data_IF_907210102230
#
_entry.id   IF_907210102230
#
_cell.length_a   1.000
_cell.length_b   1.000
_cell.length_c   1.000
_cell.angle_alpha   90.00
_cell.angle_beta   90.00
_cell.angle_gamma   90.00
#
_symmetry.space_group_name_H-M   'P 1'
#
loop_
_entity.id
_entity.type
_entity.pdbx_description
1 polymer ?
#
# COMPACT_ATOMS: atom_id res chain seq x y z
N UNK A 1 -0.92 9.39 -26.57
CA UNK A 1 -0.77 8.66 -24.96
C UNK A 1 -2.16 8.86 -24.49
N UNK A 2 -3.18 8.43 -24.18
CA UNK A 2 -4.18 8.67 -24.00
C UNK A 2 -4.13 8.43 -22.11
N UNK A 3 -5.39 9.22 -21.36
CA UNK A 3 -5.71 8.85 -19.69
C UNK A 3 -6.13 7.99 -19.88
N UNK A 4 -5.91 7.48 -18.24
CA UNK A 4 -6.72 6.17 -17.97
C UNK A 4 -8.36 5.98 -17.72
N UNK A 5 -8.90 7.27 -18.58
CA UNK A 5 -10.20 7.27 -19.07
C UNK A 5 -10.83 7.03 -20.25
N UNK A 6 -9.40 6.89 -21.90
CA UNK A 6 -9.15 6.48 -22.96
C UNK A 6 -9.45 7.74 -23.42
N UNK A 7 -9.31 9.08 -22.60
CA UNK A 7 -9.14 10.64 -23.54
C UNK A 7 -7.64 10.65 -23.49
N UNK A 8 -7.45 11.88 -24.80
CA UNK A 8 -6.34 11.78 -25.36
C UNK A 8 -5.60 12.89 -24.47
N UNK A 9 -4.48 12.64 -23.90
CA UNK A 9 -3.80 13.81 -23.40
C UNK A 9 -3.21 14.79 -24.15
N UNK A 10 -3.57 16.00 -23.70
CA UNK A 10 -3.04 17.26 -24.83
C UNK A 10 -2.16 17.86 -24.12
N UNK A 11 -1.98 17.98 -22.88
CA UNK A 11 -0.37 18.57 -22.20
C UNK A 11 0.19 17.45 -21.32
N UNK A 12 1.28 18.12 -20.77
CA UNK A 12 1.98 17.40 -19.65
C UNK A 12 2.47 18.19 -19.01
N UNK A 13 2.92 17.82 -17.30
CA UNK A 13 3.80 18.48 -16.44
C UNK A 13 5.04 18.08 -16.85
N UNK A 14 6.33 18.86 -16.79
CA UNK A 14 7.56 19.19 -16.58
C UNK A 14 7.88 19.35 -14.98
N UNK A 15 8.66 18.98 -14.65
CA UNK A 15 8.80 18.98 -13.09
C UNK A 15 10.43 18.64 -12.68
N UNK A 16 11.47 19.48 -12.25
CA UNK A 16 12.58 19.29 -11.83
C UNK A 16 12.33 17.48 -10.74
N UNK A 17 13.26 16.75 -11.02
CA UNK A 17 13.77 15.55 -10.35
C UNK A 17 14.08 16.02 -9.04
N UNK A 18 12.80 15.65 -8.08
CA UNK A 18 13.35 15.62 -6.47
C UNK A 18 13.82 14.13 -6.07
N UNK A 19 15.17 14.20 -5.62
CA UNK A 19 15.69 13.00 -4.86
C UNK A 19 16.06 13.00 -3.67
N UNK A 20 14.96 12.17 -3.04
CA UNK A 20 14.55 11.88 -1.87
C UNK A 20 14.26 11.04 -1.06
N UNK A 21 13.28 10.49 0.11
CA UNK A 21 12.51 9.45 -0.17
C UNK A 21 10.77 10.37 -0.17
N UNK A 22 10.09 9.58 -0.12
CA UNK A 22 8.52 9.96 -0.69
C UNK A 22 7.69 9.58 0.93
N UNK A 23 7.00 10.89 1.58
CA UNK A 23 6.48 10.18 2.49
C UNK A 23 4.91 11.02 2.29
N UNK A 24 3.59 10.80 3.03
CA UNK A 24 2.30 11.23 2.75
C UNK A 24 1.98 11.54 4.41
N UNK A 25 1.27 12.80 3.88
CA UNK A 25 -0.06 13.38 5.08
C UNK A 25 -1.14 13.87 4.69
N UNK A 26 -1.88 12.49 5.30
CA UNK A 26 -2.95 12.74 5.17
C UNK A 26 -3.70 13.49 6.57
N UNK A 27 -4.76 14.50 5.93
CA UNK A 27 -5.37 15.15 6.86
C UNK A 27 -6.72 15.52 6.63
N UNK A 28 -7.39 15.79 7.56
CA UNK A 28 -8.82 16.44 7.37
C UNK A 28 -8.82 18.14 7.98
N UNK A 29 -9.10 18.72 7.55
CA UNK A 29 -9.66 20.75 7.65
C UNK A 29 -10.93 20.52 8.03
N UNK A 30 -10.77 21.71 9.12
CA UNK A 30 -12.24 21.73 9.42
C UNK A 30 -11.98 23.59 9.52
N UNK A 31 -12.62 24.35 9.09
CA UNK A 31 -12.94 25.95 9.29
C UNK A 31 -11.32 25.99 9.36
N UNK A 32 -10.44 25.70 8.39
CA UNK A 32 -9.10 26.09 8.28
C UNK A 32 -8.29 25.66 9.39
N UNK A 33 -8.73 25.00 10.51
CA UNK A 33 -7.64 24.56 11.28
C UNK A 33 -7.69 22.67 10.72
N UNK A 34 -6.09 22.35 10.81
CA UNK A 34 -5.94 20.75 9.53
C UNK A 34 -5.65 19.75 11.10
N UNK A 35 -5.84 18.70 10.95
CA UNK A 35 -5.55 17.27 11.66
C UNK A 35 -5.21 16.50 10.74
N UNK A 36 -3.68 15.79 11.28
CA UNK A 36 -3.08 15.03 10.52
C UNK A 36 -4.27 13.71 11.31
N UNK A 37 -4.46 12.55 10.24
CA UNK A 37 -5.04 11.84 10.46
C UNK A 37 -4.32 10.22 10.37
N UNK A 38 -3.46 10.35 9.35
CA UNK A 38 -2.36 9.04 8.79
C UNK A 38 -0.95 9.58 8.11
N UNK A 39 0.10 9.05 8.98
CA UNK A 39 1.32 9.53 7.89
C UNK A 39 1.77 8.28 7.27
N UNK A 40 2.44 8.23 6.18
CA UNK A 40 2.61 7.19 5.24
C UNK A 40 4.38 7.36 4.72
N UNK A 41 4.86 6.36 4.49
CA UNK A 41 6.30 6.11 4.23
C UNK A 41 6.14 5.09 2.63
N UNK A 42 6.38 5.74 1.45
CA UNK A 42 6.68 4.80 0.58
C UNK A 42 7.79 4.23 0.13
N UNK A 43 7.51 2.88 -0.17
CA UNK A 43 8.91 2.50 -0.80
C UNK A 43 8.24 2.35 -2.22
N UNK A 44 9.72 2.24 -2.91
CA UNK A 44 9.87 2.21 -4.84
C UNK A 44 10.97 1.13 -4.81
N UNK A 45 10.45 0.34 -5.73
CA UNK A 45 11.63 -0.58 -6.26
C UNK A 45 11.97 -0.38 -7.87
N UNK A 46 13.17 -0.32 -8.42
CA UNK A 46 13.52 -0.22 -9.54
C UNK A 46 13.44 -1.79 -10.03
N UNK A 47 12.34 -1.72 -11.61
CA UNK A 47 12.62 -2.89 -12.18
C UNK A 47 13.59 -2.73 -13.39
N UNK A 48 13.67 -4.01 -13.68
CA UNK A 48 14.99 -4.27 -14.31
C UNK A 48 15.26 -3.56 -15.98
N UNK A 49 14.67 -2.73 -16.04
CA UNK A 49 14.06 -1.66 -17.60
C UNK A 49 14.06 -0.30 -16.52
N UNK A 50 14.40 -0.30 -15.30
CA UNK A 50 14.90 0.72 -15.31
C UNK A 50 13.90 1.96 -14.43
N UNK A 51 12.45 1.07 -14.27
CA UNK A 51 11.00 1.98 -13.87
C UNK A 51 11.13 2.04 -12.41
N UNK A 52 10.66 3.24 -12.02
CA UNK A 52 10.42 2.99 -10.42
C UNK A 52 9.12 2.54 -10.57
N UNK A 53 8.53 1.87 -9.61
CA UNK A 53 7.34 1.27 -9.25
C UNK A 53 6.77 0.89 -7.67
N UNK A 54 6.11 1.50 -7.33
CA UNK A 54 5.20 1.10 -5.42
C UNK A 54 5.45 -0.62 -5.03
N UNK A 55 6.37 -0.21 -4.34
CA UNK A 55 6.70 -1.56 -3.21
C UNK A 55 5.60 -1.76 -2.36
N UNK A 56 5.62 -0.79 -1.74
CA UNK A 56 5.06 -0.86 -0.54
C UNK A 56 4.44 0.65 -0.01
N UNK A 57 3.43 0.91 1.07
CA UNK A 57 3.29 1.84 1.59
C UNK A 57 3.50 1.24 3.28
N UNK A 58 4.07 1.96 4.37
CA UNK A 58 4.29 1.77 5.97
C UNK A 58 3.62 3.00 6.45
N UNK A 59 2.64 2.29 7.17
CA UNK A 59 1.95 3.17 8.10
C UNK A 59 3.29 3.81 9.48
N UNK A 60 3.56 4.92 9.50
CA UNK A 60 4.76 5.22 10.17
C UNK A 60 4.36 6.27 11.55
N UNK A 61 4.80 6.50 12.74
CA UNK A 61 4.10 7.41 13.74
C UNK A 61 4.65 8.26 13.25
N UNK A 62 5.70 8.40 12.83
CA UNK A 62 6.58 9.91 12.55
C UNK A 62 7.63 9.58 11.33
N UNK A 63 7.84 10.56 10.97
CA UNK A 63 9.62 10.66 9.77
C UNK A 63 10.93 10.84 10.49
N UNK A 64 10.54 11.27 12.23
CA UNK A 64 11.90 11.26 12.31
C UNK A 64 12.20 12.76 12.90
N UNK A 65 13.52 13.49 12.68
CA UNK A 65 13.93 14.70 13.30
C UNK A 65 13.21 15.75 12.19
N UNK A 66 12.85 15.07 10.81
CA UNK A 66 12.18 16.07 10.01
C UNK A 66 10.79 15.83 9.89
N UNK A 67 10.02 15.50 11.14
CA UNK A 67 8.41 15.32 11.24
C UNK A 67 7.61 16.78 11.05
N UNK A 68 8.01 17.51 11.93
CA UNK A 68 7.64 18.56 12.41
C UNK A 68 7.52 19.83 11.19
N UNK A 69 8.90 19.42 10.17
CA UNK A 69 9.21 20.33 8.88
C UNK A 69 7.86 20.06 8.03
N UNK A 70 8.15 18.52 7.80
CA UNK A 70 7.28 18.20 6.66
C UNK A 70 6.02 18.23 6.91
N UNK A 71 5.32 18.26 8.64
CA UNK A 71 4.06 18.54 8.83
C UNK A 71 3.54 20.04 8.32
N UNK A 72 5.17 21.00 9.07
CA UNK A 72 4.81 22.63 9.21
C UNK A 72 3.93 22.79 7.71
N UNK A 73 4.88 22.17 6.34
CA UNK A 73 4.73 22.07 5.07
C UNK A 73 3.57 21.64 4.67
N UNK A 74 3.14 20.53 4.61
CA UNK A 74 1.87 19.87 4.54
C UNK A 74 1.01 21.21 4.79
N UNK A 75 0.60 21.39 5.81
CA UNK A 75 -0.36 22.37 6.24
C UNK A 75 0.04 24.19 5.72
N UNK A 76 0.77 24.46 5.25
CA UNK A 76 1.04 25.26 4.33
C UNK A 76 0.86 25.10 2.97
N UNK A 77 1.19 24.14 2.60
CA UNK A 77 0.18 23.66 1.48
C UNK A 77 -1.01 23.48 0.90
N UNK A 78 -1.91 22.98 2.12
CA UNK A 78 -3.08 23.58 2.41
C UNK A 78 -3.60 24.74 2.66
N UNK A 79 -3.26 25.66 3.48
CA UNK A 79 -3.54 27.30 3.34
C UNK A 79 -3.43 27.39 2.06
N UNK A 80 -2.30 27.09 1.38
CA UNK A 80 -2.30 27.80 0.26
C UNK A 80 -3.31 27.56 -0.83
N UNK A 81 -3.81 25.97 -0.86
CA UNK A 81 -4.91 25.90 -1.94
C UNK A 81 -5.58 25.82 -1.57
N UNK A 82 -5.85 26.87 -0.50
CA UNK A 82 -7.44 27.34 0.38
C UNK A 82 -8.28 25.63 0.42
N UNK A 83 -7.46 24.74 1.37
CA UNK A 83 -8.25 23.56 1.80
C UNK A 83 -8.71 23.70 3.07
N UNK A 84 -10.36 24.31 3.55
CA UNK A 84 -10.32 24.83 4.61
C UNK A 84 -11.55 23.75 5.14
N UNK A 85 -11.77 22.81 4.45
CA UNK A 85 -12.86 21.64 5.55
C UNK A 85 -12.22 20.28 4.07
N UNK A 86 -12.33 19.03 5.02
CA UNK A 86 -12.48 17.71 4.38
C UNK A 86 -11.38 17.20 4.01
N UNK A 87 -10.96 16.05 4.04
CA UNK A 87 -9.87 15.42 3.35
C UNK A 87 -9.20 15.63 2.77
N UNK A 88 -7.11 15.80 3.15
CA UNK A 88 -6.28 15.77 1.51
C UNK A 88 -5.92 14.74 2.10
N UNK A 89 -4.61 14.31 0.65
CA UNK A 89 -3.93 13.68 0.43
C UNK A 89 -3.09 13.73 0.01
N UNK A 90 -1.73 14.20 0.30
CA UNK A 90 -0.41 15.15 0.37
C UNK A 90 0.60 14.18 0.34
N UNK A 91 1.25 14.04 -1.18
CA UNK A 91 2.67 13.51 -1.24
C UNK A 91 3.62 14.71 -1.63
N UNK A 92 5.13 14.11 -0.25
CA UNK A 92 6.17 15.17 -0.23
C UNK A 92 7.26 14.12 -0.32
N UNK A 93 7.99 14.33 -1.04
CA UNK A 93 9.19 14.03 -0.96
C UNK A 93 10.57 14.98 -0.29
N UNK A 94 10.97 14.30 0.86
CA UNK A 94 11.42 15.17 1.83
C UNK A 94 12.94 14.60 0.58
N UNK A 95 13.86 15.60 0.72
CA UNK A 95 15.12 15.89 -0.07
C UNK A 95 16.34 16.30 1.33
N UNK A 96 17.67 16.29 0.35
CA UNK A 96 18.61 16.84 1.37
C UNK A 96 17.97 18.52 1.69
N UNK A 97 17.38 18.99 0.83
CA UNK A 97 17.05 20.80 0.91
C UNK A 97 15.67 21.10 1.52
N UNK A 98 15.10 20.15 2.07
CA UNK A 98 13.72 20.09 2.59
C UNK A 98 12.67 19.19 1.76
N UNK A 99 11.72 19.68 2.15
CA UNK A 99 10.51 18.93 2.09
C UNK A 99 9.97 19.40 0.36
N UNK A 100 9.39 18.73 -0.70
CA UNK A 100 8.98 19.34 -1.79
C UNK A 100 7.35 18.50 -2.30
N UNK A 101 6.73 19.22 -2.27
CA UNK A 101 5.20 18.83 -2.65
C UNK A 101 5.70 18.27 -4.00
N UNK A 102 4.99 16.72 -4.10
CA UNK A 102 4.58 16.01 -5.12
C UNK A 102 3.39 16.07 -5.63
N UNK A 103 2.11 15.79 -5.21
CA UNK A 103 0.64 16.07 -5.33
C UNK A 103 -0.06 16.57 -3.82
N UNK A 104 -0.91 16.98 -3.95
CA UNK A 104 -2.11 17.29 -2.83
C UNK A 104 -3.47 16.99 -3.72
N UNK A 105 -3.74 15.94 -2.97
CA UNK A 105 -5.60 15.50 -3.79
C UNK A 105 -6.31 15.98 -2.34
N UNK A 106 -7.37 16.89 -2.99
CA UNK A 106 -8.16 17.23 -2.20
C UNK A 106 -9.28 16.28 -1.75
N UNK A 107 -9.25 14.88 -1.32
CA UNK A 107 -9.34 13.83 -1.29
C UNK A 107 -8.99 12.83 -0.10
N UNK A 108 -10.08 12.05 -0.04
CA UNK A 108 -8.91 10.96 1.50
C UNK A 108 -8.13 10.28 0.45
N UNK A 109 -7.48 9.52 0.84
CA UNK A 109 -6.47 8.72 0.43
C UNK A 109 -6.48 7.55 -0.88
N UNK A 110 -6.62 7.41 -1.55
CA UNK A 110 -6.95 6.54 -2.73
C UNK A 110 -6.76 5.13 -1.74
N UNK A 111 -6.89 4.09 -3.03
CA UNK A 111 -6.73 2.50 -3.04
C UNK A 111 -7.44 1.81 -1.88
N UNK A 112 -7.47 0.40 -2.28
CA UNK A 112 -8.93 -0.61 -1.49
C UNK A 112 -8.04 -0.64 -0.07
N UNK A 113 -7.99 0.14 0.63
CA UNK A 113 -7.04 -0.22 2.08
C UNK A 113 -8.26 -0.54 3.05
N UNK A 114 -8.50 -1.65 3.49
CA UNK A 114 -9.33 -2.11 4.87
C UNK A 114 -9.67 -0.97 5.97
N UNK A 115 -10.85 -0.53 5.83
CA UNK A 115 -11.19 0.67 7.05
C UNK A 115 -10.82 0.19 8.13
N UNK A 116 -11.16 -1.52 8.05
CA UNK A 116 -11.27 -1.95 9.47
C UNK A 116 -9.93 -2.16 9.95
N UNK A 117 -8.72 -2.56 8.92
CA UNK A 117 -7.48 -2.32 9.50
C UNK A 117 -6.98 -1.34 10.20
N UNK A 118 -7.51 -0.06 9.38
CA UNK A 118 -6.78 1.14 9.79
C UNK A 118 -7.39 1.63 10.61
N UNK A 119 -8.53 1.23 11.21
CA UNK A 119 -9.30 1.48 12.39
C UNK A 119 -8.63 1.20 13.55
N UNK A 120 -7.70 -0.78 13.27
CA UNK A 120 -7.37 -1.25 14.28
C UNK A 120 -5.93 -0.87 14.31
N UNK A 121 -5.40 0.15 13.47
CA UNK A 121 -4.31 0.84 13.71
C UNK A 121 -4.19 1.88 14.21
N UNK A 122 -5.10 2.62 14.59
CA UNK A 122 -5.32 4.15 14.65
C UNK A 122 -6.52 4.33 15.59
N UNK A 123 -7.45 4.29 15.93
CA UNK A 123 -8.43 3.86 16.62
C UNK A 123 -9.34 4.38 15.42
N UNK A 124 -9.17 5.36 14.45
CA UNK A 124 -10.38 5.99 13.89
C UNK A 124 -9.99 5.97 12.11
N UNK A 125 -10.92 6.03 11.72
CA UNK A 125 -10.56 5.96 9.74
C UNK A 125 -9.90 8.07 8.86
N UNK A 126 -9.66 8.06 8.02
CA UNK A 126 -9.84 9.50 7.88
C UNK A 126 -11.16 9.93 7.57
N UNK A 127 -11.78 8.93 7.06
CA UNK A 127 -13.42 9.13 6.33
C UNK A 127 -14.34 9.72 7.55
N UNK A 128 -14.02 8.86 9.05
CA UNK A 128 -14.62 9.04 10.08
C UNK A 128 -14.27 10.03 10.36
N UNK A 129 -13.16 11.07 10.32
CA UNK A 129 -13.03 12.06 10.99
C UNK A 129 -13.51 13.15 9.70
N UNK A 130 -13.40 12.46 8.90
CA UNK A 130 -13.63 13.75 7.38
C UNK A 130 -15.40 13.81 7.95
N UNK A 131 -16.23 13.07 7.71
CA UNK A 131 -17.79 12.66 8.12
C UNK A 131 -17.76 14.01 9.49
N UNK A 132 -16.79 13.94 10.63
CA UNK A 132 -17.27 14.94 11.82
C UNK A 132 -16.79 16.18 11.21
N UNK A 133 -15.74 16.39 10.09
CA UNK A 133 -15.48 18.14 10.07
C UNK A 133 -16.99 18.67 9.25
N UNK A 134 -17.70 17.47 8.70
CA UNK A 134 -19.25 17.86 7.63
C UNK A 134 -19.84 18.25 8.57
N UNK A 135 -19.83 17.34 9.57
CA UNK A 135 -21.38 16.80 10.10
C UNK A 135 -21.46 18.03 11.69
N UNK A 136 -20.03 17.79 12.09
CA UNK A 136 -20.03 18.53 13.53
C UNK A 136 -19.04 19.70 13.45
N UNK A 137 -18.89 20.56 12.79
CA UNK A 137 -17.61 21.39 12.70
C UNK A 137 -17.49 22.26 13.76
N UNK A 138 -18.51 22.71 14.50
CA UNK A 138 -18.58 23.51 16.23
C UNK A 138 -17.48 22.85 17.12
N UNK A 139 -17.82 21.11 17.22
CA UNK A 139 -17.04 20.80 18.08
C UNK A 139 -15.84 19.55 17.05
N UNK A 140 -15.56 19.77 16.20
CA UNK A 140 -14.31 19.19 15.47
C UNK A 140 -13.37 18.88 16.18
N UNK A 141 -12.58 20.57 16.62
CA UNK A 141 -11.55 20.80 17.19
C UNK A 141 -11.19 19.77 18.27
N UNK A 142 -12.47 20.50 19.50
CA UNK A 142 -12.24 19.96 20.76
C UNK A 142 -12.30 18.19 20.61
N UNK A 143 -13.08 17.84 19.88
CA UNK A 143 -13.17 16.16 19.66
C UNK A 143 -11.74 15.53 19.39
N UNK A 144 -10.99 16.16 18.27
CA UNK A 144 -10.05 15.93 16.84
C UNK A 144 -8.71 16.58 17.68
N UNK A 145 -8.38 17.50 18.74
CA UNK A 145 -7.09 18.33 18.96
C UNK A 145 -6.36 17.21 20.18
N UNK A 146 -6.00 16.34 19.53
CA UNK A 146 -4.92 14.86 20.08
C UNK A 146 -4.03 15.13 19.18
N UNK A 147 -2.75 14.30 20.18
CA UNK A 147 -1.98 14.36 19.18
C UNK A 147 -2.08 12.90 18.10
N UNK A 148 -1.77 12.95 16.83
CA UNK A 148 -0.87 11.28 16.00
C UNK A 148 -0.56 10.54 16.69
N UNK A 149 -1.04 9.09 17.00
CA UNK A 149 -0.27 8.31 17.32
C UNK A 149 -0.71 7.07 16.73
N UNK A 150 -0.03 6.18 16.27
CA UNK A 150 -0.18 4.78 16.00
C UNK A 150 -0.13 3.69 17.34
N UNK A 151 -1.44 2.38 17.32
CA UNK A 151 -1.76 1.32 18.00
C UNK A 151 -0.93 0.21 17.36
N UNK A 152 -0.70 -0.13 16.14
CA UNK A 152 -0.18 -0.91 15.54
C UNK A 152 0.51 -0.37 14.23
N UNK A 153 1.66 -1.34 13.94
CA UNK A 153 2.27 -1.22 12.82
C UNK A 153 1.46 -2.05 11.63
N UNK A 154 1.04 -1.34 10.49
CA UNK A 154 0.95 -1.92 8.89
C UNK A 154 1.49 -1.23 7.97
N UNK A 155 1.18 -2.16 7.27
CA UNK A 155 1.91 -1.92 5.37
C UNK A 155 1.39 -2.51 4.31
N UNK A 156 1.21 -1.67 3.16
CA UNK A 156 0.55 -2.35 2.14
C UNK A 156 1.50 -2.79 1.01
N UNK A 157 1.65 -4.00 1.09
CA UNK A 157 3.02 -4.29 -0.13
C UNK A 157 1.96 -4.82 -1.82
N UNK A 158 2.49 -4.21 -2.29
CA UNK A 158 2.51 -4.30 -3.85
C UNK A 158 3.08 -5.09 -4.33
N UNK A 159 2.41 -6.39 -4.68
CA UNK A 159 3.24 -7.35 -5.53
C UNK A 159 3.76 -7.66 -7.40
N UNK A 160 4.97 -7.59 -6.84
CA UNK A 160 5.64 -7.75 -8.59
C UNK A 160 5.55 -8.76 -9.53
N UNK A 161 5.47 -8.67 -10.31
CA UNK A 161 5.56 -9.75 -11.46
C UNK A 161 6.66 -9.37 -12.28
N UNK A 162 7.97 -10.01 -12.31
CA UNK A 162 8.47 -9.82 -13.62
C UNK A 162 8.51 -10.65 -14.61
N UNK A 163 7.27 -11.36 -14.95
CA UNK A 163 7.11 -12.62 -16.00
C UNK A 163 5.44 -11.91 -16.29
N UNK A 164 4.96 -12.35 -17.62
CA UNK A 164 3.84 -12.06 -18.31
C UNK A 164 3.21 -14.00 -18.74
N UNK A 165 2.21 -13.85 -18.52
CA UNK A 165 1.51 -15.42 -18.72
C UNK A 165 0.41 -15.48 -17.89
N UNK A 166 -0.42 -16.96 -18.43
CA UNK A 166 -1.69 -17.45 -17.92
C UNK A 166 -1.07 -18.21 -16.34
N UNK A 167 -2.01 -17.87 -15.75
CA UNK A 167 -1.84 -18.14 -14.27
C UNK A 167 -2.49 -19.96 -14.65
N UNK A 168 -2.28 -21.18 -13.47
CA UNK A 168 -2.55 -22.30 -13.64
C UNK A 168 -3.05 -22.03 -12.17
N UNK A 169 -2.48 -21.49 -11.22
CA UNK A 169 -2.15 -21.27 -9.85
C UNK A 169 -1.97 -20.42 -8.99
N UNK A 170 -2.27 -19.93 -7.73
CA UNK A 170 -1.63 -19.17 -6.84
C UNK A 170 -1.27 -19.46 -5.50
N UNK A 171 -0.24 -20.15 -5.26
CA UNK A 171 0.24 -21.08 -4.28
C UNK A 171 0.47 -20.31 -3.11
N UNK A 172 0.77 -19.08 -3.96
CA UNK A 172 1.49 -17.80 -2.59
C UNK A 172 -0.05 -17.50 -1.83
N UNK A 173 -1.06 -17.22 -2.16
CA UNK A 173 -2.02 -17.59 -1.30
C UNK A 173 -2.28 -18.35 0.10
N UNK A 174 -1.98 -19.19 -0.03
CA UNK A 174 -1.95 -19.71 1.18
C UNK A 174 -0.41 -19.78 1.81
N UNK A 175 0.83 -19.76 1.41
CA UNK A 175 2.39 -19.48 1.62
C UNK A 175 1.81 -17.41 2.54
N UNK A 176 1.17 -16.67 2.05
CA UNK A 176 1.59 -15.56 2.38
C UNK A 176 0.58 -15.08 3.69
N UNK A 177 -0.65 -16.04 3.67
CA UNK A 177 -1.48 -16.29 4.49
C UNK A 177 -0.93 -17.04 6.18
N UNK A 178 -0.05 -17.86 6.29
CA UNK A 178 0.52 -18.29 6.92
C UNK A 178 1.58 -17.43 7.01
N UNK A 179 1.91 -16.05 7.36
CA UNK A 179 3.17 -15.15 7.32
C UNK A 179 2.16 -14.49 8.83
N UNK A 180 2.93 -14.05 10.12
CA UNK A 180 1.96 -13.83 11.14
C UNK A 180 1.70 -12.34 11.31
N UNK A 181 2.51 -11.63 10.45
CA UNK A 181 1.50 -10.06 10.05
C UNK A 181 0.69 -10.02 8.61
N UNK A 182 0.41 -10.87 7.69
CA UNK A 182 -0.47 -10.85 6.65
C UNK A 182 -1.72 -11.04 7.54
N UNK A 183 -2.76 -9.96 7.21
CA UNK A 183 -4.41 -9.91 7.26
C UNK A 183 -5.12 -9.86 6.18
N UNK A 184 -4.65 -9.91 5.07
CA UNK A 184 -5.75 -10.67 3.84
C UNK A 184 -4.78 -9.53 2.86
N UNK A 185 -5.53 -9.38 1.82
CA UNK A 185 -4.95 -9.04 0.29
C UNK A 185 -6.04 -8.77 -0.88
N UNK A 186 -5.92 -8.03 -1.94
CA UNK A 186 -6.96 -7.92 -3.05
C UNK A 186 -6.01 -8.32 -4.03
N UNK A 187 -6.54 -9.42 -4.79
CA UNK A 187 -5.86 -9.47 -6.34
C UNK A 187 -6.40 -8.05 -7.38
N UNK A 188 -5.28 -7.78 -7.92
CA UNK A 188 -5.98 -6.58 -8.53
C UNK A 188 -5.83 -6.95 -10.11
N UNK A 189 -6.77 -6.11 -11.00
CA UNK A 189 -7.82 -6.41 -12.28
C UNK A 189 -6.97 -7.09 -13.55
N UNK A 190 -5.33 -7.51 -13.18
CA UNK A 190 -4.98 -8.30 -14.36
C UNK A 190 -5.06 -9.69 -13.88
N UNK A 191 -5.33 -10.54 -12.49
CA UNK A 191 -5.68 -11.51 -12.75
C UNK A 191 -6.94 -11.76 -12.34
N UNK A 192 -8.24 -10.95 -12.99
CA UNK A 192 -10.08 -11.01 -13.39
C UNK A 192 -9.53 -11.89 -14.80
N UNK A 193 -8.49 -11.73 -15.39
CA UNK A 193 -8.40 -12.27 -17.07
C UNK A 193 -8.00 -13.38 -16.77
N UNK A 194 -7.09 -13.89 -15.86
CA UNK A 194 -6.22 -15.17 -15.24
C UNK A 194 -4.93 -14.72 -15.94
N UNK A 195 -4.57 -13.67 -16.33
CA UNK A 195 -3.48 -13.55 -17.28
C UNK A 195 -2.68 -12.50 -15.91
N UNK A 196 -1.59 -12.80 -15.37
CA UNK A 196 -0.49 -12.13 -15.24
C UNK A 196 0.50 -11.00 -16.07
N UNK A 197 0.19 -10.02 -15.97
CA UNK A 197 0.97 -8.79 -16.48
C UNK A 197 2.64 -8.92 -15.74
N UNK A 198 3.77 -8.58 -16.37
CA UNK A 198 4.58 -7.64 -16.00
C UNK A 198 4.75 -6.28 -15.27
N UNK A 199 4.95 -5.99 -14.11
CA UNK A 199 4.75 -5.12 -12.99
C UNK A 199 5.80 -3.51 -13.62
N UNK A 200 4.64 -3.20 -14.49
CA UNK A 200 5.43 -1.59 -14.67
C UNK A 200 5.29 -0.55 -13.96
N UNK A 201 3.93 -0.66 -13.55
CA UNK A 201 2.93 0.87 -12.60
C UNK A 201 1.89 -0.37 -11.76
N UNK A 202 1.08 0.94 -10.67
CA UNK A 202 0.37 0.06 -9.63
C UNK A 202 -1.09 -0.42 -10.46
N UNK A 203 -0.75 -0.13 -11.57
CA UNK A 203 -2.17 -0.81 -12.05
C UNK A 203 -1.79 -2.73 -12.78
N UNK A 204 -0.85 -2.28 -12.63
CA UNK A 204 0.00 -3.95 -13.48
C UNK A 204 0.55 -4.80 -12.49
N UNK A 205 0.42 -3.89 -10.94
CA UNK A 205 0.75 -5.20 -9.83
C UNK A 205 -0.11 -6.31 -9.99
N UNK A 206 0.04 -7.33 -9.83
CA UNK A 206 -1.01 -8.65 -9.73
C UNK A 206 -1.42 -8.49 -8.11
N UNK A 207 -1.48 -8.10 -7.09
CA UNK A 207 -1.88 -8.19 -5.84
C UNK A 207 -1.33 -7.52 -4.97
N UNK A 208 -2.27 -6.66 -3.66
CA UNK A 208 -2.12 -6.05 -2.70
C UNK A 208 -1.84 -6.97 -1.79
N UNK A 209 -0.86 -6.85 -0.46
CA UNK A 209 -1.06 -7.25 0.74
C UNK A 209 -1.33 -6.42 2.10
N UNK A 210 -1.99 -6.75 2.83
CA UNK A 210 -2.26 -6.27 4.07
C UNK A 210 -1.24 -6.93 4.86
N UNK A 211 -0.54 -5.97 5.46
CA UNK A 211 0.08 -6.80 6.97
C UNK A 211 -0.01 -5.92 8.07
N UNK A 212 -0.27 -6.47 9.24
CA UNK A 212 -0.30 -5.26 10.44
C UNK A 212 -0.04 -6.14 11.98
N UNK A 213 1.12 -5.81 12.56
CA UNK A 213 1.59 -6.33 13.78
C UNK A 213 1.57 -5.35 14.54
N UNK A 214 1.62 -5.57 16.29
CA UNK A 214 1.89 -4.94 17.21
C UNK A 214 3.31 -4.99 17.64
N UNK A 215 4.44 -5.45 16.98
CA UNK A 215 6.16 -5.76 16.53
C UNK A 215 6.21 -4.88 14.92
N UNK A 216 6.85 -4.33 14.68
CA UNK A 216 7.41 -3.41 13.73
C UNK A 216 8.21 -4.34 13.05
N UNK A 217 9.11 -5.10 14.11
CA UNK A 217 10.31 -6.43 13.36
C UNK A 217 9.61 -7.36 12.55
N UNK A 218 8.61 -7.63 13.27
CA UNK A 218 7.76 -9.11 12.57
C UNK A 218 7.16 -8.63 11.38
N UNK A 219 6.55 -7.12 11.31
CA UNK A 219 6.29 -6.67 9.73
C UNK A 219 6.90 -6.73 8.91
N UNK A 220 8.24 -6.07 9.02
CA UNK A 220 9.66 -6.15 8.35
C UNK A 220 10.40 -7.31 7.53
N UNK A 221 10.40 -8.10 8.81
CA UNK A 221 10.47 -9.70 8.43
C UNK A 221 9.76 -10.34 7.45
N UNK A 222 8.44 -10.15 7.32
CA UNK A 222 7.47 -11.03 7.05
C UNK A 222 7.64 -10.59 5.17
N UNK A 223 7.62 -9.23 5.31
CA UNK A 223 7.73 -7.99 3.74
C UNK A 223 9.11 -8.60 3.12
N UNK A 224 10.60 -8.75 4.16
CA UNK A 224 11.39 -9.08 3.39
C UNK A 224 11.43 -10.37 2.40
N UNK A 225 10.75 -11.08 3.36
CA UNK A 225 10.54 -12.27 2.87
C UNK A 225 9.68 -12.40 1.41
N UNK A 226 8.69 -12.01 1.58
CA UNK A 226 8.00 -11.11 0.19
C UNK A 226 8.64 -10.84 -0.33
N UNK A 227 9.42 -10.21 -0.88
CA UNK A 227 10.30 -9.36 -1.41
C UNK A 227 11.09 -10.38 -2.05
N UNK A 228 11.68 -11.20 -1.39
CA UNK A 228 12.47 -12.68 -1.45
C UNK A 228 11.95 -13.48 -2.78
N UNK A 229 10.66 -13.96 -2.05
CA UNK A 229 9.95 -14.93 -3.10
C UNK A 229 9.73 -14.22 -4.41
N UNK A 230 9.43 -12.68 -4.40
CA UNK A 230 9.48 -12.21 -5.77
C UNK A 230 10.50 -11.65 -6.93
N UNK A 231 11.55 -12.17 -5.84
CA UNK A 231 13.11 -11.88 -6.51
C UNK A 231 13.09 -13.24 -7.59
N UNK A 232 13.29 -14.41 -6.39
CA UNK A 232 14.05 -15.61 -6.50
C UNK A 232 12.80 -16.64 -6.62
N UNK A 233 11.97 -16.78 -5.85
CA UNK A 233 11.02 -17.92 -6.42
C UNK A 233 9.73 -17.48 -6.82
N UNK A 234 9.17 -16.66 -8.10
CA UNK A 234 8.11 -16.38 -8.25
C UNK A 234 6.89 -17.39 -8.81
N UNK A 235 7.53 -18.54 -8.85
CA UNK A 235 6.61 -19.69 -9.05
C UNK A 235 5.75 -20.11 -7.92
N UNK A 236 6.58 -19.72 -6.63
CA UNK A 236 5.55 -20.17 -5.52
C UNK A 236 4.69 -18.97 -5.03
N UNK A 237 4.80 -17.59 -6.05
CA UNK A 237 3.68 -16.82 -5.94
C UNK A 237 2.43 -17.34 -7.20
N UNK A 238 3.26 -17.70 -7.89
CA UNK A 238 2.44 -17.51 -9.14
C UNK A 238 2.44 -18.65 -10.28
N UNK A 239 1.67 -20.03 -9.94
CA UNK A 239 2.30 -20.81 -11.16
C UNK A 239 1.71 -20.58 -12.77
N UNK A 240 2.57 -20.17 -13.56
CA UNK A 240 2.03 -20.27 -14.70
C UNK A 240 2.12 -21.48 -15.77
N UNK A 241 0.82 -21.27 -16.70
CA UNK A 241 0.67 -22.05 -18.06
C UNK A 241 1.61 -22.41 -18.70
N UNK A 242 2.53 -23.27 -18.78
CA UNK A 242 3.45 -23.38 -20.41
C UNK A 242 3.08 -23.14 -21.71
N UNK A 243 1.79 -23.22 -21.52
CA UNK A 243 0.82 -23.40 -22.99
C UNK A 243 -0.21 -21.82 -22.84
N UNK A 244 0.34 -20.85 -24.18
CA UNK A 244 0.04 -19.55 -23.94
C UNK A 244 -1.64 -19.91 -25.34
N UNK A 245 -2.28 -20.99 -25.25
CA UNK A 245 -2.45 -21.08 -26.02
C UNK A 245 -4.66 -21.57 -25.87
N UNK A 246 -5.14 -20.49 -25.86
CA UNK A 246 -6.70 -19.87 -25.59
C UNK A 246 -6.91 -19.96 -24.50
N UNK A 247 -7.61 -19.20 -24.02
CA UNK A 247 -8.99 -18.19 -23.17
C UNK A 247 -9.61 -19.16 -22.17
N UNK A 248 -8.48 -19.90 -21.45
CA UNK A 248 -9.43 -20.77 -20.51
C UNK A 248 -9.27 -19.77 -19.04
N UNK A 249 -10.53 -19.14 -18.72
CA UNK A 249 -10.52 -18.87 -17.21
C UNK A 249 -10.89 -19.80 -16.13
N UNK A 250 -9.82 -20.02 -15.64
CA UNK A 250 -9.80 -21.33 -14.41
C UNK A 250 -10.94 -20.93 -13.61
N UNK A 251 -11.54 -22.13 -13.50
CA UNK A 251 -12.47 -22.53 -13.13
C UNK A 251 -12.40 -21.87 -11.28
N UNK A 252 -11.21 -22.09 -10.65
CA UNK A 252 -10.70 -21.74 -9.28
C UNK A 252 -10.99 -19.84 -8.84
N UNK A 253 -11.44 -19.45 -10.16
CA UNK A 253 -11.37 -17.80 -9.98
C UNK A 253 -13.10 -17.51 -9.77
N UNK A 254 -13.53 -18.39 -9.80
CA UNK A 254 -15.24 -18.50 -9.62
C UNK A 254 -15.29 -19.05 -8.42
N UNK A 255 -14.42 -19.40 -7.27
CA UNK A 255 -14.33 -19.40 -6.10
C UNK A 255 -13.46 -18.93 -4.56
N UNK A 256 -13.04 -18.14 -5.49
CA UNK A 256 -12.47 -17.47 -4.37
C UNK A 256 -13.62 -15.99 -3.82
N UNK A 257 -13.88 -15.93 -2.38
CA UNK A 257 -14.75 -14.84 -2.01
C UNK A 257 -14.74 -13.84 -2.83
N UNK A 258 -15.51 -12.71 -2.82
CA UNK A 258 -15.22 -11.52 -3.57
C UNK A 258 -14.48 -10.77 -2.32
N UNK A 259 -14.28 -10.83 -1.56
CA UNK A 259 -13.14 -10.16 -0.08
C UNK A 259 -12.78 -11.90 0.64
N UNK A 260 -11.41 -11.62 0.16
CA UNK A 260 -10.45 -12.80 0.13
C UNK A 260 -9.49 -12.01 1.48
N UNK A 261 -10.70 -12.53 2.94
CA UNK A 261 -10.30 -12.13 3.90
C UNK A 261 -9.63 -13.22 4.31
N UNK A 262 -7.99 -13.83 4.10
CA UNK A 262 -7.45 -14.73 4.29
C UNK A 262 -7.75 -14.79 6.34
N UNK A 263 -8.19 -15.22 6.98
CA UNK A 263 -8.80 -15.08 8.10
C UNK A 263 -7.31 -16.69 8.82
N UNK A 264 -6.19 -16.24 9.14
CA UNK A 264 -5.07 -17.02 9.83
C UNK A 264 -5.86 -18.45 10.63
N UNK A 265 -6.85 -18.50 11.33
CA UNK A 265 -7.55 -19.44 11.93
C UNK A 265 -8.00 -20.34 10.90
N UNK A 266 -8.25 -20.30 9.77
CA UNK A 266 -9.25 -20.89 8.98
C UNK A 266 -7.82 -21.95 8.18
N UNK A 267 -6.53 -21.23 7.65
CA UNK A 267 -5.66 -21.93 6.88
C UNK A 267 -4.59 -22.64 7.64
N UNK A 268 -4.86 -23.90 7.94
CA UNK A 268 -3.88 -24.88 8.77
C UNK A 268 -2.19 -24.26 8.12
N UNK A 269 -1.66 -23.71 9.36
CA UNK A 269 -0.10 -22.66 9.28
C UNK A 269 0.90 -23.74 8.92
N UNK A 270 1.09 -23.50 7.71
CA UNK A 270 2.58 -23.95 7.54
C UNK A 270 3.76 -22.91 8.83
N UNK A 271 4.50 -23.40 9.46
CA UNK A 271 4.74 -23.20 10.15
C UNK A 271 6.55 -22.51 9.60
N UNK A 272 6.77 -21.26 10.14
CA UNK A 272 7.97 -20.42 9.16
C UNK A 272 9.09 -21.30 9.10
N UNK A 273 9.62 -22.39 9.53
CA UNK A 273 10.66 -23.44 8.71
C UNK A 273 10.28 -24.38 8.12
N UNK A 274 8.79 -24.84 7.89
CA UNK A 274 8.78 -25.65 6.36
C UNK A 274 8.77 -23.94 5.50
N UNK A 275 8.39 -23.43 5.79
CA UNK A 275 8.88 -22.09 4.56
C UNK A 275 9.66 -21.75 4.30
N UNK A 276 10.90 -21.77 4.86
CA UNK A 276 12.02 -21.68 5.20
C UNK A 276 13.35 -22.83 4.12
N UNK A 277 12.48 -23.86 4.70
CA UNK A 277 13.46 -25.44 4.09
C UNK A 277 12.48 -25.70 2.97
N UNK A 278 11.45 -24.72 1.95
CA UNK A 278 10.94 -24.94 0.82
C UNK A 278 11.53 -23.90 0.06
N UNK A 279 12.46 -22.86 0.48
CA UNK A 279 13.20 -21.83 -0.09
C UNK A 279 14.35 -22.12 -0.12
N UNK A 280 14.91 -23.42 0.65
CA UNK A 280 16.04 -23.60 0.94
C UNK A 280 17.13 -22.20 1.47
N UNK A 281 16.32 -21.59 2.05
CA UNK A 281 17.70 -20.19 2.80
C UNK A 281 17.85 -20.11 4.35
N UNK A 282 17.64 -21.68 4.75
CA UNK A 282 17.89 -22.14 5.93
C UNK A 282 18.54 -23.34 5.73
N UNK A 283 19.58 -23.72 6.16
CA UNK A 283 20.44 -25.10 7.04
C UNK A 283 20.69 -24.52 7.91
N UNK A 284 19.89 -25.06 9.00
CA UNK A 284 20.94 -25.33 10.67
C UNK A 284 21.39 -23.98 10.85
N UNK A 285 20.39 -23.33 12.00
CA UNK A 285 20.99 -22.35 13.29
C UNK A 285 20.30 -23.38 13.98
N UNK A 286 21.94 -23.96 15.30
CA UNK A 286 21.30 -24.57 16.32
C UNK A 286 21.44 -23.35 17.14
#
# INVERSE_FOLDING_TARGET
MNTIFGEPNTSVIAQEFADGYEVVVNTVSCKGWHRVTDLWRYSKTITADGRSVYDGAELVPDFGEVTDEVLGYAFAVLDALKITIGAAHTEIMVTADGPVLIECGARAMGGSFSQTLLRSCLGYTQLEVSLDAYLSPDTFRARWDRPYALLRYALFKFLASTRKGMLDAIPGVTLLAGLPSVKGGNFLGSLESGEVERTVDLFTSPADIYLCHEDRRVLHEDVSLIRDLEKEAQNLLFEMSPDHAQGHNPEWYLELPDDLWLKPEEVGKPDADTIWKALGLREGVE
#
